data_IF_156156080526
#
_entry.id   IF_156156080526
#
_cell.length_a   1.000
_cell.length_b   1.000
_cell.length_c   1.000
_cell.angle_alpha   90.00
_cell.angle_beta   90.00
_cell.angle_gamma   90.00
#
_symmetry.space_group_name_H-M   'P 1'
#
loop_
_entity.id
_entity.type
_entity.pdbx_description
1 polymer ?
#
# COMPACT_ATOMS: atom_id res chain seq x y z
N UNK A 1 9.92 29.84 -25.07
CA UNK A 1 10.33 29.08 -25.96
C UNK A 1 11.16 28.10 -25.81
N UNK A 2 12.34 28.31 -26.17
CA UNK A 2 13.91 27.82 -25.93
C UNK A 2 13.83 26.86 -25.17
N UNK A 3 13.19 26.57 -23.38
CA UNK A 3 13.18 26.08 -22.95
C UNK A 3 12.27 24.85 -22.59
N UNK A 4 10.47 25.47 -22.77
CA UNK A 4 9.92 24.61 -23.33
C UNK A 4 10.19 23.38 -24.32
N UNK A 5 10.91 24.11 -25.25
CA UNK A 5 10.95 22.64 -26.65
C UNK A 5 11.93 21.86 -25.88
N UNK A 6 13.16 22.61 -25.24
CA UNK A 6 13.71 21.15 -24.69
C UNK A 6 13.09 20.21 -23.52
N UNK A 7 12.41 20.90 -22.89
CA UNK A 7 11.32 19.99 -22.18
C UNK A 7 10.64 18.71 -22.91
N UNK A 8 10.30 19.15 -24.02
CA UNK A 8 9.72 18.17 -24.79
C UNK A 8 10.62 17.34 -25.52
N UNK A 9 11.56 17.63 -25.53
CA UNK A 9 12.78 16.86 -26.43
C UNK A 9 13.20 15.74 -25.02
N UNK A 10 13.58 16.19 -24.10
CA UNK A 10 13.61 15.52 -23.17
C UNK A 10 12.39 14.63 -22.40
N UNK A 11 11.66 15.02 -22.44
CA UNK A 11 10.29 13.91 -22.19
C UNK A 11 10.84 12.89 -23.35
N UNK A 12 10.28 13.37 -24.76
CA UNK A 12 10.70 11.79 -25.52
C UNK A 12 11.77 11.38 -25.59
N UNK A 13 12.99 11.53 -24.96
CA UNK A 13 13.79 11.15 -24.96
C UNK A 13 14.47 10.33 -24.02
N UNK A 14 13.67 10.58 -22.63
CA UNK A 14 13.66 9.74 -21.64
C UNK A 14 13.62 8.43 -21.85
N UNK A 15 14.45 7.82 -20.85
CA UNK A 15 14.41 6.32 -20.47
C UNK A 15 13.24 5.92 -19.50
N UNK A 16 12.83 6.50 -18.83
CA UNK A 16 11.15 6.26 -17.99
C UNK A 16 9.77 5.95 -18.85
N UNK A 17 10.23 7.41 -19.65
CA UNK A 17 9.10 7.78 -20.69
C UNK A 17 8.75 6.06 -21.44
N UNK A 18 9.82 5.89 -22.38
CA UNK A 18 9.91 4.62 -23.34
C UNK A 18 9.44 3.68 -22.93
N UNK A 19 9.95 3.12 -21.48
CA UNK A 19 9.75 2.21 -20.97
C UNK A 19 8.45 1.89 -20.39
N UNK A 20 8.09 2.72 -20.14
CA UNK A 20 6.54 3.10 -19.41
C UNK A 20 5.61 3.31 -20.76
N UNK A 21 5.34 3.47 -22.35
CA UNK A 21 5.34 3.18 -23.63
C UNK A 21 5.09 2.02 -23.94
N UNK A 22 6.22 0.94 -23.73
CA UNK A 22 6.41 -0.03 -24.00
C UNK A 22 5.48 -1.14 -23.36
N UNK A 23 5.93 -0.96 -21.58
CA UNK A 23 4.22 -1.48 -20.72
C UNK A 23 3.14 -1.41 -21.17
N UNK A 24 2.57 -0.10 -21.46
CA UNK A 24 0.80 0.35 -21.34
C UNK A 24 0.99 0.30 -22.55
N UNK A 25 1.32 0.09 -23.90
CA UNK A 25 1.39 -0.51 -24.89
C UNK A 25 1.06 -1.91 -25.50
N UNK A 26 1.34 -2.83 -24.11
CA UNK A 26 1.62 -4.50 -24.64
C UNK A 26 -0.15 -4.56 -23.41
N UNK A 27 -1.17 -5.47 -24.36
CA UNK A 27 -1.94 -5.83 -23.87
C UNK A 27 -1.96 -7.06 -23.24
N UNK A 28 -2.92 -7.67 -22.10
CA UNK A 28 -3.00 -9.28 -21.64
C UNK A 28 -3.90 -9.71 -22.26
N UNK A 29 -4.01 -10.90 -22.65
CA UNK A 29 -5.30 -11.80 -23.37
C UNK A 29 -6.54 -11.24 -22.46
N UNK A 30 -6.68 -10.92 -21.04
CA UNK A 30 -7.75 -10.37 -20.60
C UNK A 30 -7.99 -9.20 -21.27
N UNK A 31 -7.74 -8.32 -22.10
CA UNK A 31 -7.90 -7.01 -22.46
C UNK A 31 -7.96 -7.13 -23.90
N UNK A 32 -7.43 -8.32 -24.54
CA UNK A 32 -7.83 -8.70 -26.10
C UNK A 32 -8.90 -9.42 -25.98
N UNK A 33 -9.41 -10.13 -24.88
CA UNK A 33 -10.72 -9.91 -25.12
C UNK A 33 -12.36 -9.20 -24.66
N UNK A 34 -11.77 -8.86 -23.95
CA UNK A 34 -12.58 -7.63 -23.38
C UNK A 34 -13.19 -8.12 -21.87
N UNK A 35 -12.20 -8.50 -21.42
CA UNK A 35 -13.08 -9.10 -19.93
C UNK A 35 -12.23 -9.02 -19.01
N UNK A 36 -11.16 -8.05 -18.89
CA UNK A 36 -9.91 -7.57 -17.68
C UNK A 36 -10.68 -7.24 -16.49
N UNK A 37 -12.22 -6.82 -16.54
CA UNK A 37 -13.01 -7.01 -15.43
C UNK A 37 -14.45 -7.43 -15.22
N UNK A 38 -14.27 -8.73 -15.62
CA UNK A 38 -15.25 -9.66 -14.77
C UNK A 38 -14.73 -10.52 -14.06
N UNK A 39 -15.23 -10.18 -12.66
CA UNK A 39 -14.77 -10.96 -11.70
C UNK A 39 -14.81 -12.66 -11.86
N UNK A 40 -15.61 -13.16 -12.43
CA UNK A 40 -15.54 -14.61 -12.53
C UNK A 40 -13.88 -14.91 -13.49
N UNK A 41 -13.68 -14.08 -14.04
CA UNK A 41 -11.72 -14.12 -15.16
C UNK A 41 -10.85 -14.05 -13.75
N UNK A 42 -11.23 -13.44 -12.81
CA UNK A 42 -10.10 -13.06 -11.69
C UNK A 42 -10.45 -14.24 -11.36
N UNK A 43 -11.59 -14.48 -10.82
CA UNK A 43 -11.82 -16.09 -9.73
C UNK A 43 -11.09 -16.94 -10.32
N UNK A 44 -11.58 -17.47 -12.23
CA UNK A 44 -10.78 -18.61 -12.61
C UNK A 44 -9.36 -18.24 -12.84
N UNK A 45 -8.53 -17.22 -12.81
CA UNK A 45 -7.34 -17.64 -12.74
C UNK A 45 -6.99 -17.90 -11.64
N UNK A 46 -7.63 -17.06 -10.31
CA UNK A 46 -6.95 -17.72 -8.82
C UNK A 46 -7.66 -19.17 -8.43
N UNK A 47 -8.58 -19.41 -9.32
CA UNK A 47 -8.67 -21.05 -9.56
C UNK A 47 -7.51 -21.71 -9.71
N UNK A 48 -7.36 -21.61 -11.16
CA UNK A 48 -5.89 -22.18 -11.60
C UNK A 48 -4.71 -22.15 -10.93
N UNK A 49 -4.31 -20.84 -10.54
CA UNK A 49 -3.42 -20.42 -9.43
C UNK A 49 -3.28 -21.70 -8.50
N UNK A 50 -4.04 -21.56 -7.47
CA UNK A 50 -4.23 -22.76 -6.37
C UNK A 50 -4.35 -23.96 -6.95
N UNK A 51 -5.05 -24.43 -7.68
CA UNK A 51 -5.31 -25.68 -8.55
C UNK A 51 -4.19 -26.54 -8.75
N UNK A 52 -4.33 -28.04 -8.34
CA UNK A 52 -3.03 -28.60 -9.53
C UNK A 52 -3.11 -28.48 -10.76
N UNK A 53 -3.80 -27.92 -11.33
CA UNK A 53 -3.51 -27.63 -12.57
C UNK A 53 -2.46 -26.37 -12.84
N UNK A 54 -1.83 -25.87 -11.55
CA UNK A 54 -0.90 -25.15 -11.68
C UNK A 54 0.42 -25.71 -11.48
N UNK A 55 1.54 -25.72 -11.64
CA UNK A 55 2.50 -26.59 -11.31
C UNK A 55 3.28 -26.39 -9.38
N UNK A 56 2.84 -24.73 -9.51
CA UNK A 56 3.19 -24.41 -8.36
C UNK A 56 2.31 -24.26 -7.26
N UNK A 57 1.46 -24.49 -7.16
CA UNK A 57 -0.48 -24.68 -6.37
C UNK A 57 0.47 -24.74 -4.92
N UNK A 58 0.77 -25.64 -4.23
CA UNK A 58 1.15 -25.92 -2.65
C UNK A 58 1.81 -24.91 -2.49
N UNK A 59 2.81 -24.35 -3.14
CA UNK A 59 3.51 -22.94 -2.45
C UNK A 59 2.77 -21.58 -2.83
N UNK A 60 1.82 -21.32 -4.24
CA UNK A 60 1.06 -20.08 -4.14
C UNK A 60 0.05 -20.51 -2.80
N UNK A 61 -0.47 -21.75 -2.38
CA UNK A 61 -1.60 -21.82 -1.11
C UNK A 61 -0.77 -21.58 -0.40
N UNK A 62 0.37 -22.29 0.46
CA UNK A 62 1.45 -21.70 1.20
C UNK A 62 1.46 -19.89 1.50
N UNK A 63 1.64 -19.40 0.39
CA UNK A 63 1.89 -18.01 0.63
C UNK A 63 0.33 -16.87 0.73
N UNK A 64 -0.34 -17.61 0.20
CA UNK A 64 -1.41 -17.25 0.66
C UNK A 64 -1.74 -17.20 2.02
N UNK A 65 -1.64 -18.81 2.49
CA UNK A 65 -2.18 -18.77 3.93
C UNK A 65 -0.67 -17.79 4.87
N UNK A 66 0.37 -17.39 4.58
CA UNK A 66 1.45 -16.47 5.01
C UNK A 66 1.01 -15.06 5.07
N UNK A 67 0.12 -14.76 4.05
CA UNK A 67 -0.56 -13.59 3.48
C UNK A 67 -1.99 -13.41 4.45
N UNK A 68 -2.77 -14.46 4.58
CA UNK A 68 -4.27 -14.33 5.31
C UNK A 68 -3.68 -14.16 7.25
N UNK A 69 -2.69 -15.06 7.44
CA UNK A 69 -2.04 -14.85 9.10
C UNK A 69 -1.45 -13.60 9.19
N UNK A 70 -0.96 -12.98 8.44
CA UNK A 70 0.07 -11.85 8.69
C UNK A 70 -0.95 -10.39 8.72
N UNK A 71 -2.15 -10.84 7.92
CA UNK A 71 -2.90 -9.18 7.97
C UNK A 71 -3.62 -9.58 9.23
N UNK A 72 -3.80 -7.79 9.78
CA UNK A 72 -3.97 -7.02 10.80
C UNK A 72 -6.03 -7.83 11.44
N UNK A 73 -6.62 -8.32 10.16
CA UNK A 73 -7.79 -8.68 10.53
C UNK A 73 -8.05 -10.30 10.65
N UNK A 74 -7.02 -10.88 10.70
CA UNK A 74 -6.57 -12.39 11.33
C UNK A 74 -7.14 -12.11 12.50
N UNK A 75 -7.83 -13.40 13.10
CA UNK A 75 -8.36 -13.80 14.45
C UNK A 75 -7.79 -15.20 14.63
N UNK A 76 -6.53 -15.46 15.31
CA UNK A 76 -6.32 -16.73 15.72
C UNK A 76 -6.65 -17.95 16.70
N UNK A 77 -7.97 -16.75 17.17
CA UNK A 77 -9.27 -17.53 18.21
C UNK A 77 -9.93 -18.06 17.48
N UNK A 78 -10.12 -18.26 16.26
CA UNK A 78 -10.72 -18.85 15.28
C UNK A 78 -10.62 -19.91 14.52
N UNK A 79 -9.07 -20.94 14.45
CA UNK A 79 -8.81 -21.85 14.17
C UNK A 79 -8.44 -22.42 15.63
N UNK A 80 -8.25 -23.84 15.21
CA UNK A 80 -7.37 -24.80 16.39
C UNK A 80 -5.73 -23.93 16.69
N UNK A 81 -5.16 -24.43 17.71
CA UNK A 81 -3.62 -23.57 18.47
C UNK A 81 -2.86 -24.38 17.70
N UNK A 82 -2.86 -25.78 17.79
CA UNK A 82 -1.76 -25.93 16.96
C UNK A 82 -1.54 -26.37 15.52
N UNK A 83 -2.66 -26.29 14.58
CA UNK A 83 -2.70 -26.00 13.35
C UNK A 83 -2.33 -24.54 13.09
N UNK A 84 -2.46 -23.53 14.20
CA UNK A 84 -2.04 -22.06 13.67
C UNK A 84 -0.34 -21.97 14.46
N UNK A 85 -0.15 -22.89 14.99
CA UNK A 85 1.26 -22.53 15.38
C UNK A 85 2.30 -23.50 14.43
N UNK A 86 2.05 -24.52 13.62
CA UNK A 86 2.15 -25.14 12.41
C UNK A 86 2.32 -24.04 11.61
N UNK A 87 1.32 -23.38 11.23
CA UNK A 87 0.99 -22.42 10.08
C UNK A 87 2.34 -21.41 10.28
N UNK A 88 2.12 -20.52 11.23
CA UNK A 88 3.09 -19.99 11.53
C UNK A 88 4.41 -20.32 11.34
N UNK A 89 5.01 -21.20 11.97
CA UNK A 89 6.60 -21.75 12.24
C UNK A 89 6.68 -22.11 10.13
N UNK A 90 5.63 -22.22 9.59
CA UNK A 90 5.71 -22.76 8.30
C UNK A 90 6.52 -24.33 7.91
N UNK A 91 5.75 -25.23 9.08
CA UNK A 91 6.40 -26.34 9.31
C UNK A 91 5.11 -27.33 9.18
N UNK A 92 4.91 -27.32 8.36
CA UNK A 92 3.65 -28.51 7.86
C UNK A 92 3.80 -28.55 6.24
N UNK A 93 3.06 -29.48 5.61
CA UNK A 93 2.64 -30.38 4.40
C UNK A 93 1.14 -30.11 4.05
N UNK A 94 1.20 -29.67 2.71
CA UNK A 94 -0.66 -29.79 1.98
C UNK A 94 -0.61 -31.06 1.54
N UNK A 95 -1.13 -32.44 2.41
CA UNK A 95 -1.72 -33.86 1.85
C UNK A 95 -2.35 -33.36 0.69
N UNK A 96 -3.38 -32.69 0.83
CA UNK A 96 -4.31 -32.62 -0.31
C UNK A 96 -4.91 -31.03 -0.91
N UNK A 97 -5.34 -30.86 -2.11
CA UNK A 97 -5.78 -29.20 -2.37
C UNK A 97 -6.84 -29.70 -3.20
N UNK A 98 -7.84 -28.76 -3.36
CA UNK A 98 -9.06 -28.91 -4.07
C UNK A 98 -9.56 -27.96 -4.30
N UNK A 99 -9.47 -27.15 -5.37
CA UNK A 99 -10.45 -25.99 -5.21
C UNK A 99 -11.30 -25.98 -6.32
N UNK A 100 -12.65 -24.98 -5.78
CA UNK A 100 -13.84 -25.01 -6.46
C UNK A 100 -14.74 -23.53 -6.79
N UNK A 101 -15.01 -23.40 -7.72
CA UNK A 101 -15.41 -22.06 -8.36
C UNK A 101 -16.81 -22.41 -8.29
N UNK A 102 -17.86 -20.48 -7.88
CA UNK A 102 -18.73 -20.57 -8.55
C UNK A 102 -19.86 -21.34 -7.76
N UNK A 103 -19.97 -21.78 -6.35
CA UNK A 103 -19.98 -23.00 -5.44
C UNK A 103 -21.35 -22.38 -4.73
N UNK A 104 -22.72 -23.31 -5.03
CA UNK A 104 -23.91 -22.66 -4.79
C UNK A 104 -24.67 -23.81 -3.77
N UNK A 105 -23.77 -24.54 -3.55
CA UNK A 105 -24.78 -26.08 -2.74
C UNK A 105 -24.59 -25.87 -1.27
N UNK A 106 -26.13 -25.92 -0.73
CA UNK A 106 -26.44 -25.51 0.54
C UNK A 106 -26.20 -24.14 0.87
N UNK A 107 -25.61 -23.40 0.33
CA UNK A 107 -25.25 -21.73 0.09
C UNK A 107 -26.55 -20.51 0.41
N UNK A 108 -27.13 -19.66 0.68
CA UNK A 108 -27.55 -18.69 0.33
C UNK A 108 -26.90 -18.13 -0.54
N UNK A 109 -26.09 -18.69 -1.48
CA UNK A 109 -25.83 -17.45 -2.71
C UNK A 109 -24.53 -18.18 -3.53
N UNK A 110 -23.78 -17.52 -4.36
CA UNK A 110 -22.68 -18.27 -4.65
C UNK A 110 -21.79 -17.60 -4.52
N UNK A 111 -20.30 -18.64 -3.78
CA UNK A 111 -19.40 -18.40 -3.30
C UNK A 111 -18.49 -18.32 -4.26
N UNK A 112 -17.40 -17.17 -4.76
CA UNK A 112 -16.51 -17.21 -6.09
C UNK A 112 -15.59 -18.12 -5.91
N UNK A 113 -15.05 -18.14 -4.83
CA UNK A 113 -13.79 -19.34 -4.64
C UNK A 113 -13.60 -20.37 -3.11
N UNK A 114 -13.78 -21.74 -3.24
CA UNK A 114 -13.25 -22.40 -2.18
C UNK A 114 -11.90 -23.34 -2.50
N UNK A 115 -11.38 -23.11 -1.73
CA UNK A 115 -9.83 -23.81 -1.57
C UNK A 115 -9.74 -24.82 -0.12
N UNK A 116 -10.16 -26.28 -0.69
CA UNK A 116 -9.69 -27.08 0.40
C UNK A 116 -8.04 -27.85 0.47
N UNK A 117 -7.72 -28.01 1.74
CA UNK A 117 -6.62 -28.22 1.77
C UNK A 117 -6.59 -29.48 3.13
N UNK A 118 -5.69 -30.38 2.98
CA UNK A 118 -5.20 -31.16 4.36
C UNK A 118 -3.67 -30.32 4.59
N UNK A 119 -3.72 -30.06 5.80
CA UNK A 119 -2.66 -29.33 5.92
C UNK A 119 -1.87 -30.38 7.53
N UNK A 120 -1.39 -31.40 7.04
CA UNK A 120 -0.96 -32.72 8.04
C UNK A 120 -2.09 -33.28 8.11
N UNK A 121 -2.63 -33.35 9.46
CA UNK A 121 -3.75 -33.98 10.05
C UNK A 121 -5.08 -33.19 10.15
N UNK A 122 -4.48 -31.85 9.97
CA UNK A 122 -6.00 -30.61 10.06
C UNK A 122 -6.61 -30.72 8.78
N UNK A 123 -7.70 -30.22 8.79
CA UNK A 123 -8.42 -29.61 7.09
C UNK A 123 -8.85 -27.99 7.25
N UNK A 124 -8.40 -27.28 6.57
CA UNK A 124 -8.57 -26.18 6.34
C UNK A 124 -9.22 -26.03 5.18
N UNK A 125 -10.23 -24.80 5.11
CA UNK A 125 -10.95 -24.60 4.31
C UNK A 125 -10.92 -22.72 3.80
N UNK A 126 -10.43 -22.64 2.77
CA UNK A 126 -10.59 -21.24 2.41
C UNK A 126 -10.95 -20.84 1.80
N UNK A 127 -12.45 -19.64 1.93
CA UNK A 127 -13.41 -18.82 1.36
C UNK A 127 -13.19 -17.60 0.75
N UNK A 128 -13.08 -17.28 -0.11
CA UNK A 128 -12.74 -16.20 -0.86
C UNK A 128 -13.96 -15.61 -1.63
N UNK A 129 -14.53 -14.52 -0.86
CA UNK A 129 -15.54 -13.84 -1.91
C UNK A 129 -14.57 -12.63 -2.23
N UNK A 130 -14.81 -12.83 -3.87
CA UNK A 130 -13.69 -11.73 -4.53
C UNK A 130 -14.48 -10.69 -5.30
N UNK A 131 -13.82 -9.43 -5.29
CA UNK A 131 -14.65 -8.06 -6.02
C UNK A 131 -13.32 -7.34 -6.53
N UNK A 132 -13.82 -7.13 -7.55
CA UNK A 132 -13.04 -6.36 -8.70
C UNK A 132 -13.30 -4.64 -9.04
N UNK A 133 -14.60 -4.60 -8.98
CA UNK A 133 -15.19 -3.27 -9.03
C UNK A 133 -15.96 -2.24 -8.00
N UNK A 134 -16.99 -3.38 -7.19
CA UNK A 134 -17.68 -2.70 -5.99
C UNK A 134 -17.44 -3.68 -4.73
N UNK A 135 -18.01 -3.07 -4.01
CA UNK A 135 -18.17 -3.17 -2.56
C UNK A 135 -19.45 -4.48 -2.24
N UNK A 136 -19.18 -4.84 -1.38
CA UNK A 136 -20.31 -6.29 -1.06
C UNK A 136 -21.79 -6.40 -1.52
N UNK A 137 -22.96 -6.54 -2.13
CA UNK A 137 -23.91 -6.13 -2.25
C UNK A 137 -24.63 -7.70 -1.06
N UNK A 138 -25.67 -7.14 -0.86
CA UNK A 138 -26.85 -7.63 -0.54
C UNK A 138 -26.62 -9.01 1.01
N UNK A 139 -25.53 -8.79 1.56
CA UNK A 139 -24.70 -9.61 3.04
C UNK A 139 -24.71 -10.55 2.70
N UNK A 140 -23.98 -10.68 1.34
CA UNK A 140 -22.84 -12.18 0.63
C UNK A 140 -22.21 -12.44 1.75
N UNK A 141 -21.42 -11.68 2.39
CA UNK A 141 -20.75 -12.28 3.43
C UNK A 141 -21.10 -12.41 4.58
N UNK A 142 -22.09 -12.50 5.36
CA UNK A 142 -22.81 -12.94 6.52
C UNK A 142 -23.29 -13.90 6.56
N UNK A 143 -23.91 -13.70 4.59
CA UNK A 143 -25.13 -15.18 4.44
C UNK A 143 -23.89 -16.43 3.88
N UNK A 144 -22.68 -16.77 4.16
CA UNK A 144 -21.65 -17.28 3.42
C UNK A 144 -20.88 -17.87 5.01
N UNK A 145 -20.88 -16.77 6.08
CA UNK A 145 -20.40 -16.95 7.63
C UNK A 145 -21.47 -18.07 7.73
N UNK A 146 -22.54 -17.33 7.81
CA UNK A 146 -23.71 -18.27 9.05
C UNK A 146 -23.99 -19.98 8.18
N UNK A 147 -24.06 -19.58 6.63
CA UNK A 147 -24.04 -21.18 6.21
C UNK A 147 -22.95 -22.23 6.61
N UNK A 148 -22.02 -21.80 6.06
CA UNK A 148 -20.88 -22.41 6.66
C UNK A 148 -20.28 -22.76 8.46
N UNK A 149 -20.65 -22.31 9.07
CA UNK A 149 -20.54 -22.26 10.53
C UNK A 149 -21.65 -22.81 10.79
N UNK A 150 -22.86 -23.08 10.49
CA UNK A 150 -24.33 -23.81 10.63
C UNK A 150 -23.95 -25.40 10.16
N UNK A 151 -22.98 -25.62 8.95
CA UNK A 151 -22.86 -26.45 8.86
C UNK A 151 -21.81 -27.34 8.82
N UNK A 152 -20.68 -26.86 9.41
CA UNK A 152 -19.06 -27.12 9.89
C UNK A 152 -19.39 -27.90 11.04
N UNK A 153 -18.89 -29.21 11.20
CA UNK A 153 -18.67 -29.57 12.74
C UNK A 153 -17.73 -29.20 13.16
N UNK A 154 -17.35 -28.93 14.18
CA UNK A 154 -15.95 -28.19 15.07
C UNK A 154 -14.69 -28.46 14.23
N UNK A 155 -14.39 -29.23 13.30
CA UNK A 155 -13.43 -30.37 12.88
C UNK A 155 -12.75 -29.64 11.44
N UNK A 156 -13.58 -28.58 10.81
CA UNK A 156 -12.87 -27.75 9.58
C UNK A 156 -12.59 -26.63 10.45
N UNK A 157 -11.24 -26.11 10.24
CA UNK A 157 -10.73 -24.61 10.37
C UNK A 157 -10.89 -24.02 9.13
N UNK A 158 -11.07 -22.59 8.74
CA UNK A 158 -12.28 -22.00 8.09
C UNK A 158 -11.62 -20.32 7.92
N UNK A 159 -10.95 -20.25 7.34
CA UNK A 159 -10.59 -18.22 6.84
C UNK A 159 -11.47 -17.92 5.58
N UNK A 160 -12.01 -17.21 6.02
CA UNK A 160 -12.73 -16.14 5.36
C UNK A 160 -12.20 -15.17 4.75
N UNK A 161 -12.10 -14.89 3.64
CA UNK A 161 -11.37 -13.98 2.93
C UNK A 161 -12.17 -12.94 1.71
N UNK A 162 -12.04 -11.84 2.06
CA UNK A 162 -12.59 -10.55 1.29
C UNK A 162 -11.12 -9.91 0.41
N UNK A 163 -11.47 -10.08 -1.05
CA UNK A 163 -10.37 -10.08 -2.07
C UNK A 163 -10.73 -8.62 -2.38
N UNK A 164 -10.47 -7.88 -2.63
CA UNK A 164 -10.60 -6.02 -3.17
C UNK A 164 -9.81 -5.25 -3.71
N UNK A 165 -9.98 -4.51 -4.80
CA UNK A 165 -8.65 -4.21 -5.10
C UNK A 165 -8.43 -2.62 -4.67
N UNK A 166 -8.73 -2.54 -3.54
CA UNK A 166 -8.26 -1.25 -2.34
C UNK A 166 -6.40 -0.74 -2.49
N UNK A 167 -6.40 -0.15 -2.34
CA UNK A 167 -4.74 0.40 -2.03
C UNK A 167 -4.27 -0.39 -1.00
N UNK A 168 -3.20 -0.34 -0.62
CA UNK A 168 -2.32 -1.13 0.53
C UNK A 168 -2.61 0.00 1.08
N UNK A 169 -2.40 1.53 1.13
CA UNK A 169 -2.19 2.71 2.15
C UNK A 169 -4.11 3.02 2.13
N UNK A 170 -4.91 2.74 1.95
CA UNK A 170 -6.09 2.63 2.32
C UNK A 170 -6.79 1.73 2.57
N UNK A 171 -6.12 0.17 2.60
CA UNK A 171 -6.28 -1.09 3.30
C UNK A 171 -5.79 -1.14 4.91
N UNK A 172 -4.41 -0.69 4.80
CA UNK A 172 -3.42 -0.34 5.82
C UNK A 172 -4.59 0.85 7.14
N UNK A 173 -5.41 1.97 6.80
CA UNK A 173 -5.83 2.79 7.50
C UNK A 173 -7.38 2.16 7.77
N UNK A 174 -8.07 0.90 7.81
CA UNK A 174 -9.02 0.06 7.53
C UNK A 174 -8.77 -0.15 9.60
N UNK A 175 -9.80 0.61 10.37
CA UNK A 175 -9.83 -0.57 11.33
C UNK A 175 -10.51 -1.86 11.33
N UNK A 176 -11.59 -1.95 10.43
CA UNK A 176 -12.03 -3.49 10.30
C UNK A 176 -12.22 -3.68 8.42
N UNK A 177 -12.56 -4.92 8.26
CA UNK A 177 -12.73 -5.44 7.21
C UNK A 177 -14.01 -4.04 6.43
N UNK A 178 -14.19 -4.49 4.87
CA UNK A 178 -15.05 -3.41 4.58
C UNK A 178 -16.46 -3.92 4.27
N UNK A 179 -16.37 -5.58 4.10
CA UNK A 179 -17.78 -6.26 3.53
C UNK A 179 -18.22 -6.09 5.36
N UNK A 180 -19.52 -6.83 5.46
CA UNK A 180 -20.88 -6.51 6.46
C UNK A 180 -20.27 -7.89 7.58
N UNK A 181 -20.07 -8.58 7.22
CA UNK A 181 -19.37 -9.59 7.84
C UNK A 181 -17.51 -9.12 8.48
N UNK A 182 -17.37 -8.83 9.79
CA UNK A 182 -15.80 -8.89 10.40
C UNK A 182 -14.85 -10.26 10.48
N UNK A 183 -15.61 -11.05 10.37
CA UNK A 183 -14.82 -11.87 10.51
C UNK A 183 -14.45 -12.68 9.55
N UNK A 184 -14.53 -11.51 7.82
CA UNK A 184 -13.43 -11.91 6.69
C UNK A 184 -12.22 -11.73 6.79
N UNK A 185 -11.26 -12.15 6.74
CA UNK A 185 -9.98 -11.63 6.81
C UNK A 185 -9.66 -10.54 5.13
N UNK A 186 -9.97 -8.81 5.26
CA UNK A 186 -9.82 -8.84 3.91
C UNK A 186 -8.19 -8.43 3.79
N UNK A 187 -8.14 -8.58 2.18
CA UNK A 187 -6.65 -8.70 1.37
C UNK A 187 -6.68 -7.99 0.14
N UNK A 188 -5.64 -7.27 -0.65
CA UNK A 188 -6.06 -6.64 -1.64
C UNK A 188 -5.35 -7.62 -2.72
N UNK A 189 -5.84 -6.82 -3.73
CA UNK A 189 -5.12 -7.56 -5.15
C UNK A 189 -3.39 -7.10 -4.98
N UNK A 190 -2.90 -6.42 -4.75
CA UNK A 190 -1.59 -5.66 -4.44
C UNK A 190 -0.81 -6.97 -3.79
N UNK A 191 -1.41 -7.45 -2.64
CA UNK A 191 -0.88 -8.31 -1.85
C UNK A 191 -0.70 -9.49 -2.71
N UNK A 192 -1.74 -10.15 -3.19
CA UNK A 192 -1.92 -11.11 -4.22
C UNK A 192 -0.43 -10.53 -5.49
N UNK A 193 -0.50 -10.07 -5.95
CA UNK A 193 1.11 -9.12 -6.90
C UNK A 193 2.28 -9.24 -6.18
N UNK A 194 2.23 -9.06 -4.43
CA UNK A 194 3.61 -8.90 -4.75
C UNK A 194 4.10 -9.99 -3.72
N UNK A 195 3.22 -10.65 -2.75
CA UNK A 195 2.95 -11.98 -1.96
C UNK A 195 3.08 -13.24 -1.73
N UNK A 196 2.59 -13.31 -3.40
CA UNK A 196 2.17 -14.35 -3.98
C UNK A 196 2.49 -14.41 -4.86
N UNK A 197 2.06 -13.65 -6.30
CA UNK A 197 2.52 -13.79 -7.65
C UNK A 197 3.84 -13.88 -7.83
N UNK A 198 4.46 -12.63 -7.71
CA UNK A 198 6.27 -12.07 -7.69
C UNK A 198 6.88 -13.42 -7.03
N UNK A 199 7.03 -13.65 -5.99
CA UNK A 199 7.79 -14.23 -5.51
C UNK A 199 7.83 -15.72 -5.93
N UNK A 200 6.73 -16.12 -6.26
CA UNK A 200 6.70 -17.11 -7.45
C UNK A 200 7.63 -17.59 -8.99
N UNK A 201 8.18 -16.21 -8.98
CA UNK A 201 8.95 -16.42 -10.26
C UNK A 201 10.70 -17.39 -10.03
N UNK A 202 10.62 -16.75 -8.18
CA UNK A 202 12.17 -17.58 -8.00
C UNK A 202 11.72 -19.58 -7.77
N UNK A 203 10.66 -19.55 -8.21
CA UNK A 203 10.43 -21.15 -8.50
C UNK A 203 10.79 -21.40 -9.96
N UNK A 204 11.07 -22.76 -9.56
CA UNK A 204 11.14 -23.41 -10.99
C UNK A 204 10.09 -23.53 -12.15
N UNK A 205 10.13 -22.97 -12.94
CA UNK A 205 8.97 -22.32 -13.72
C UNK A 205 8.92 -22.58 -15.41
N UNK A 206 7.70 -23.96 -15.64
CA UNK A 206 7.68 -24.16 -17.08
C UNK A 206 7.09 -22.82 -17.99
N UNK A 207 7.54 -22.73 -19.05
CA UNK A 207 7.37 -21.80 -19.71
C UNK A 207 5.59 -21.21 -19.97
N UNK A 208 4.65 -22.01 -19.64
CA UNK A 208 3.11 -21.79 -19.83
C UNK A 208 3.21 -21.30 -18.34
N UNK A 209 3.35 -21.44 -17.12
CA UNK A 209 2.80 -20.92 -16.20
C UNK A 209 3.70 -19.85 -16.06
N UNK A 210 4.89 -19.53 -16.62
CA UNK A 210 5.59 -17.64 -16.73
C UNK A 210 5.02 -17.16 -17.38
N UNK A 211 4.50 -17.72 -18.50
CA UNK A 211 4.01 -16.61 -19.15
C UNK A 211 2.24 -16.60 -18.77
N UNK A 212 1.65 -17.20 -18.51
CA UNK A 212 0.07 -16.90 -17.72
C UNK A 212 0.47 -16.28 -16.91
N UNK A 213 1.26 -16.19 -15.65
CA UNK A 213 1.76 -15.50 -14.56
C UNK A 213 1.67 -14.09 -15.28
N UNK A 214 2.91 -13.87 -16.35
CA UNK A 214 3.22 -12.49 -16.86
C UNK A 214 1.69 -11.80 -17.46
N UNK A 215 1.22 -12.84 -18.02
CA UNK A 215 -0.19 -11.78 -18.86
C UNK A 215 -1.06 -11.59 -17.69
N UNK A 216 -0.83 -12.10 -16.25
CA UNK A 216 -2.56 -11.76 -15.43
C UNK A 216 -1.70 -10.28 -14.68
N UNK A 217 -0.23 -10.05 -14.30
CA UNK A 217 0.41 -8.90 -13.95
C UNK A 217 -0.08 -8.17 -14.88
N UNK A 218 -0.41 -8.22 -16.15
CA UNK A 218 -0.61 -7.15 -16.65
C UNK A 218 -2.14 -6.84 -17.24
N UNK A 219 -2.59 -7.84 -16.60
CA UNK A 219 -4.46 -7.91 -16.56
C UNK A 219 -4.72 -6.88 -15.36
N UNK A 220 -4.00 -7.02 -13.95
CA UNK A 220 -4.12 -6.15 -13.05
C UNK A 220 -3.66 -4.63 -13.24
N UNK A 221 -3.11 -4.37 -13.72
CA UNK A 221 -2.61 -3.08 -13.91
C UNK A 221 -3.28 -2.17 -15.21
N UNK A 222 -4.60 -3.00 -15.57
CA UNK A 222 -5.48 -1.76 -15.78
C UNK A 222 -5.80 -0.62 -15.58
N UNK A 223 -6.68 0.46 -15.51
CA UNK A 223 -7.09 1.11 -14.46
C UNK A 223 -8.50 1.27 -14.74
N UNK A 224 -9.75 1.03 -13.70
CA UNK A 224 -11.10 0.67 -13.60
C UNK A 224 -11.89 2.61 -13.89
N UNK A 225 -12.34 2.31 -15.12
CA UNK A 225 -13.47 3.46 -15.52
C UNK A 225 -14.84 3.20 -13.89
N UNK A 226 -14.27 3.85 -12.95
CA UNK A 226 -15.50 3.84 -12.05
C UNK A 226 -16.59 4.76 -12.44
N UNK A 227 -17.97 4.33 -12.00
CA UNK A 227 -18.78 5.60 -12.07
C UNK A 227 -18.71 6.80 -11.29
N UNK A 228 -17.80 6.68 -10.21
CA UNK A 228 -17.16 7.83 -9.48
C UNK A 228 -15.46 8.61 -10.37
N UNK A 229 -15.21 8.35 -11.34
CA UNK A 229 -14.10 8.59 -12.19
C UNK A 229 -13.11 8.70 -11.62
N UNK A 230 -12.97 7.71 -11.17
CA UNK A 230 -11.44 7.20 -10.18
C UNK A 230 -10.89 5.96 -11.04
N UNK A 231 -9.83 6.21 -11.84
CA UNK A 231 -8.99 5.55 -12.67
C UNK A 231 -8.55 4.13 -11.59
N UNK A 232 -8.28 3.82 -10.92
CA UNK A 232 -8.25 2.66 -10.18
C UNK A 232 -7.18 1.51 -10.40
N UNK A 233 -5.87 1.37 -10.13
CA UNK A 233 -5.31 0.24 -10.55
C UNK A 233 -5.63 -1.09 -9.63
N UNK A 234 -5.58 -2.21 -9.83
CA UNK A 234 -5.53 -3.31 -9.01
C UNK A 234 -4.63 -3.65 -8.37
N UNK A 235 -3.52 -3.44 -9.20
CA UNK A 235 -2.18 -3.95 -8.53
C UNK A 235 -1.09 -3.09 -9.62
N UNK A 236 0.14 -2.49 -8.99
CA UNK A 236 0.74 -2.55 -10.40
C UNK A 236 2.42 -3.02 -9.65
N UNK A 237 3.44 -3.25 -10.32
CA UNK A 237 4.79 -3.53 -9.95
C UNK A 237 5.56 -2.83 -9.02
N UNK A 238 6.49 -2.78 -8.67
CA UNK A 238 7.74 -2.22 -7.83
C UNK A 238 8.42 -1.21 -8.91
N UNK A 239 8.40 -2.34 -10.38
CA UNK A 239 9.66 -1.29 -11.46
C UNK A 239 8.40 -0.27 -12.31
N UNK A 240 7.12 -0.60 -12.09
CA UNK A 240 6.28 0.38 -12.34
C UNK A 240 5.84 1.57 -11.83
N UNK A 241 6.08 1.28 -10.61
CA UNK A 241 5.77 2.07 -9.62
C UNK A 241 7.13 2.98 -9.41
N UNK A 242 8.38 2.42 -9.74
CA UNK A 242 9.26 3.30 -9.97
C UNK A 242 9.61 3.97 -10.95
N UNK A 243 9.16 3.61 -12.21
CA UNK A 243 8.71 4.34 -13.61
C UNK A 243 8.21 5.20 -13.48
N UNK A 244 6.86 5.27 -12.73
CA UNK A 244 6.00 6.17 -13.24
C UNK A 244 6.61 7.69 -11.98
N UNK A 245 7.03 6.98 -10.72
CA UNK A 245 7.40 8.26 -9.95
C UNK A 245 9.18 8.97 -10.68
N UNK A 246 9.50 8.11 -11.33
CA UNK A 246 10.47 8.94 -12.04
C UNK A 246 9.87 10.04 -12.98
N UNK A 247 8.89 9.22 -14.02
CA UNK A 247 8.36 10.08 -14.98
C UNK A 247 7.33 11.42 -14.20
N UNK A 248 6.80 11.09 -13.16
CA UNK A 248 6.37 12.46 -12.75
C UNK A 248 7.61 13.78 -12.32
N UNK A 249 8.74 13.12 -11.56
CA UNK A 249 9.67 13.83 -11.38
C UNK A 249 10.26 14.63 -12.29
N UNK A 250 10.66 13.98 -13.57
CA UNK A 250 11.02 14.17 -14.44
C UNK A 250 10.09 15.29 -15.16
N UNK A 251 9.12 14.92 -15.49
CA UNK A 251 8.14 15.72 -16.16
C UNK A 251 7.02 16.42 -15.77
N UNK A 252 7.00 16.90 -14.58
CA UNK A 252 5.76 17.20 -13.35
C UNK A 252 5.72 18.67 -13.58
N UNK A 253 7.05 19.45 -14.00
CA UNK A 253 6.83 21.09 -14.83
C UNK A 253 5.87 20.86 -16.02
N UNK A 254 6.10 20.18 -16.78
CA UNK A 254 5.60 20.23 -18.31
C UNK A 254 3.98 19.82 -17.76
N UNK A 255 4.03 18.87 -16.99
CA UNK A 255 2.45 18.50 -16.48
C UNK A 255 1.99 19.70 -16.24
N UNK A 256 2.44 20.34 -15.52
CA UNK A 256 1.90 21.24 -14.46
C UNK A 256 1.44 22.79 -15.63
N UNK A 257 2.49 23.06 -16.50
CA UNK A 257 2.29 23.91 -17.29
C UNK A 257 0.89 23.26 -18.22
N UNK A 258 0.37 22.40 -18.24
CA UNK A 258 -0.38 21.85 -19.57
C UNK A 258 -1.69 22.17 -18.30
N UNK A 259 -1.61 21.57 -17.12
CA UNK A 259 -2.62 21.72 -16.50
C UNK A 259 -2.93 23.67 -16.42
N UNK A 260 -2.31 24.20 -15.93
CA UNK A 260 -2.20 25.81 -16.18
C UNK A 260 -3.03 26.34 -17.13
N UNK A 261 -2.13 25.75 -18.46
CA UNK A 261 -2.95 25.96 -19.83
C UNK A 261 -4.23 25.91 -19.92
N UNK A 262 -5.01 24.42 -19.51
CA UNK A 262 -6.32 24.23 -19.22
C UNK A 262 -7.29 24.82 -18.58
N UNK A 263 -6.84 26.04 -17.69
CA UNK A 263 -7.80 26.45 -16.75
C UNK A 263 -7.97 27.91 -17.70
N UNK A 264 -7.17 28.17 -18.77
CA UNK A 264 -7.53 29.72 -18.89
C UNK A 264 -8.12 29.71 -20.76
N UNK A 265 -7.91 28.08 -20.71
CA UNK A 265 -8.43 28.03 -22.19
C UNK A 265 -10.07 27.73 -22.44
N UNK A 266 -10.98 28.84 -23.07
CA UNK A 266 -11.74 28.91 -22.98
C UNK A 266 -12.98 28.00 -23.91
N UNK A 267 -12.26 27.47 -24.87
CA UNK A 267 -12.54 26.15 -25.62
C UNK A 267 -12.50 25.03 -25.00
N UNK A 268 -12.24 24.77 -23.85
CA UNK A 268 -11.61 23.61 -23.05
C UNK A 268 -13.29 23.77 -22.16
N UNK A 269 -14.22 22.07 -22.03
CA UNK A 269 -15.26 22.18 -21.07
C UNK A 269 -15.27 22.80 -20.17
N UNK A 270 -16.16 22.97 -19.11
CA UNK A 270 -16.21 23.77 -17.83
C UNK A 270 -15.66 22.78 -16.90
N UNK A 271 -16.39 21.55 -16.74
CA UNK A 271 -15.66 20.59 -15.99
C UNK A 271 -14.13 20.41 -15.74
N UNK A 272 -13.99 20.21 -16.99
CA UNK A 272 -12.10 19.89 -17.48
C UNK A 272 -11.92 21.59 -16.99
N UNK A 273 -12.23 22.50 -17.13
CA UNK A 273 -11.24 24.11 -16.50
C UNK A 273 -11.05 23.91 -14.96
N UNK A 274 -12.38 23.28 -13.93
CA UNK A 274 -13.19 23.07 -12.57
C UNK A 274 -11.45 22.09 -12.03
N UNK A 275 -11.88 21.05 -12.64
CA UNK A 275 -10.92 20.41 -12.53
C UNK A 275 -9.07 20.77 -12.66
N UNK A 276 -8.71 21.47 -13.52
CA UNK A 276 -7.34 21.93 -13.82
C UNK A 276 -7.19 22.83 -12.70
N UNK A 277 -7.94 23.48 -12.83
CA UNK A 277 -8.22 24.46 -11.10
C UNK A 277 -7.87 24.16 -10.12
N UNK A 278 -8.42 22.91 -9.46
CA UNK A 278 -7.99 22.47 -8.68
C UNK A 278 -6.93 21.54 -8.54
N UNK A 279 -6.15 21.07 -9.47
CA UNK A 279 -5.11 20.51 -9.63
C UNK A 279 -3.94 21.29 -9.69
N UNK A 280 -3.96 22.26 -10.10
CA UNK A 280 -3.31 23.30 -10.09
C UNK A 280 -2.96 24.24 -8.80
N UNK A 281 -3.89 24.19 -7.89
CA UNK A 281 -4.13 25.27 -6.78
C UNK A 281 -3.24 23.65 -5.51
N UNK A 282 -4.06 22.51 -5.87
CA UNK A 282 -2.66 21.62 -5.10
C UNK A 282 -1.22 21.99 -5.78
N UNK A 283 -0.89 22.13 -6.84
CA UNK A 283 0.70 22.10 -7.28
C UNK A 283 1.27 23.42 -6.54
N UNK A 284 0.32 24.62 -6.29
CA UNK A 284 0.94 25.78 -5.40
C UNK A 284 1.06 25.16 -3.95
N UNK A 285 0.25 24.68 -3.56
CA UNK A 285 0.03 24.03 -1.90
C UNK A 285 1.60 23.38 -1.92
N UNK A 286 1.64 22.82 -2.86
CA UNK A 286 2.72 21.23 -2.46
C UNK A 286 4.04 21.95 -2.78
N UNK A 287 4.09 23.40 -3.68
CA UNK A 287 5.24 24.16 -3.64
C UNK A 287 5.80 24.63 -3.06
N UNK A 288 5.06 25.53 -2.18
CA UNK A 288 5.60 25.82 -0.62
C UNK A 288 6.62 25.24 -0.09
N UNK A 289 7.99 25.83 0.07
CA UNK A 289 8.76 24.89 0.80
C UNK A 289 8.78 24.50 2.30
N UNK A 290 7.80 23.47 2.26
CA UNK A 290 7.75 22.93 3.83
C UNK A 290 8.16 23.78 4.80
N UNK A 291 7.60 24.71 5.24
CA UNK A 291 8.66 25.16 6.64
C UNK A 291 9.20 24.94 7.27
N UNK A 292 10.29 25.32 7.51
CA UNK A 292 11.09 24.92 8.40
C UNK A 292 10.97 24.34 9.87
N UNK A 293 10.19 25.32 10.84
CA UNK A 293 9.52 24.32 11.90
C UNK A 293 8.91 23.07 11.69
N UNK A 294 7.57 23.04 10.39
CA UNK A 294 7.44 21.38 10.00
C UNK A 294 8.06 20.36 9.67
N UNK A 295 9.03 20.97 8.58
CA UNK A 295 9.94 20.09 8.28
C UNK A 295 10.78 19.13 9.88
N UNK A 296 11.02 20.16 10.74
CA UNK A 296 11.46 20.00 11.82
C UNK A 296 10.96 18.59 12.28
N UNK A 297 9.72 19.06 12.98
CA UNK A 297 8.57 18.71 13.66
C UNK A 297 8.16 17.25 12.84
N UNK A 298 8.02 16.75 11.74
CA UNK A 298 7.80 15.42 10.97
C UNK A 298 9.19 14.88 11.08
N UNK A 299 10.24 15.10 10.96
CA UNK A 299 11.62 14.50 10.84
C UNK A 299 11.87 13.93 12.37
N UNK A 300 12.05 15.17 13.34
CA UNK A 300 11.79 14.71 14.80
C UNK A 300 11.20 13.41 15.34
N UNK A 301 9.70 13.42 14.68
CA UNK A 301 8.82 12.41 15.34
C UNK A 301 9.35 11.42 14.51
N UNK A 302 9.69 11.69 12.97
CA UNK A 302 10.77 9.90 12.17
C UNK A 302 11.55 9.48 13.10
N UNK A 303 12.15 9.92 13.44
CA UNK A 303 13.30 9.53 14.37
C UNK A 303 13.15 9.29 15.85
N UNK A 304 12.27 9.65 16.44
CA UNK A 304 11.68 8.59 17.88
C UNK A 304 11.10 7.90 17.86
N UNK A 305 9.90 7.63 16.52
CA UNK A 305 9.51 6.79 16.23
C UNK A 305 10.25 5.58 15.89
N UNK A 306 11.35 5.59 15.73
CA UNK A 306 12.41 4.49 14.91
C UNK A 306 13.56 4.51 16.24
N UNK A 307 13.37 5.04 17.28
CA UNK A 307 14.56 5.11 18.51
C UNK A 307 15.87 5.01 18.05
N UNK A 308 16.02 6.37 17.15
CA UNK A 308 17.37 6.60 16.02
C UNK A 308 18.12 7.50 17.63
N UNK A 309 17.36 8.44 18.52
CA UNK A 309 17.90 9.57 19.06
C UNK A 309 18.54 8.68 20.63
N UNK A 310 19.96 8.47 21.12
CA UNK A 310 20.64 8.03 22.08
C UNK A 310 20.55 9.31 23.37
N UNK A 311 20.87 8.56 24.28
CA UNK A 311 21.23 9.58 25.92
C UNK A 311 21.73 10.59 25.63
N UNK A 312 22.92 10.44 24.67
CA UNK A 312 24.45 11.45 24.43
C UNK A 312 23.53 12.88 23.72
N UNK A 313 22.67 12.21 22.54
CA UNK A 313 22.33 13.20 21.66
C UNK A 313 21.18 14.03 22.56
N UNK A 314 20.27 13.33 23.24
CA UNK A 314 19.31 14.57 24.13
C UNK A 314 19.84 15.44 25.52
N UNK A 315 20.82 14.66 25.70
CA UNK A 315 21.78 15.80 26.55
C UNK A 315 22.47 16.78 25.65
N UNK A 316 23.14 16.70 24.75
CA UNK A 316 23.91 17.51 23.85
C UNK A 316 22.05 19.05 23.53
N UNK A 317 20.83 18.48 23.06
CA UNK A 317 19.67 19.15 22.23
C UNK A 317 18.69 19.51 24.03
N UNK A 318 19.23 19.15 24.66
CA UNK A 318 18.98 19.87 26.11
C UNK A 318 19.43 20.80 26.84
N UNK A 319 20.93 21.28 26.40
CA UNK A 319 21.68 22.74 26.77
C UNK A 319 21.50 23.35 25.15
N UNK A 320 21.42 24.86 25.63
CA UNK A 320 21.35 25.76 25.08
C UNK A 320 22.38 26.17 23.97
N UNK A 321 23.58 26.04 24.67
CA UNK A 321 24.94 26.40 24.04
C UNK A 321 25.42 24.90 22.87
N UNK A 322 25.09 23.68 23.17
CA UNK A 322 25.00 22.56 22.25
C UNK A 322 24.18 22.85 21.12
N UNK A 323 22.54 23.25 21.37
CA UNK A 323 21.45 23.24 20.28
C UNK A 323 21.74 25.15 19.41
N UNK A 324 22.24 26.01 20.21
CA UNK A 324 22.70 26.79 19.24
C UNK A 324 24.12 26.53 18.37
N UNK A 325 25.05 25.40 18.89
CA UNK A 325 26.21 24.90 18.09
C UNK A 325 25.72 24.44 16.52
N UNK A 326 24.90 23.59 17.15
CA UNK A 326 23.83 22.13 16.24
C UNK A 326 23.68 22.66 15.28
N UNK A 327 22.26 23.55 15.59
CA UNK A 327 20.59 23.80 15.16
C UNK A 327 21.13 25.47 14.73
N UNK A 328 21.62 25.90 15.11
CA UNK A 328 21.88 27.48 15.06
C UNK A 328 20.37 28.48 16.42
N UNK A 329 19.80 27.46 16.51
CA UNK A 329 18.72 28.30 17.49
C UNK A 329 19.36 28.71 18.95
N UNK A 330 18.22 29.88 19.39
CA UNK A 330 18.50 30.54 20.46
C UNK A 330 18.51 29.68 22.25
N UNK A 331 16.95 28.71 21.86
CA UNK A 331 16.94 27.91 22.97
C UNK A 331 17.28 26.91 22.94
N UNK A 332 17.43 25.61 24.04
CA UNK A 332 17.15 24.24 23.97
C UNK A 332 16.49 23.71 23.20
N UNK A 333 16.57 22.59 22.19
CA UNK A 333 16.19 22.08 21.55
C UNK A 333 15.14 21.19 22.53
N UNK A 334 15.34 20.70 23.46
CA UNK A 334 14.27 19.79 24.57
C UNK A 334 14.31 20.31 25.58
N UNK A 335 13.49 20.38 26.51
CA UNK A 335 13.24 20.70 27.61
C UNK A 335 12.31 19.64 28.00
N UNK A 336 13.05 19.40 29.82
CA UNK A 336 11.81 18.26 30.63
C UNK A 336 10.34 18.75 30.44
N UNK A 337 9.49 18.20 30.40
CA UNK A 337 8.32 18.15 30.58
C UNK A 337 8.06 18.32 32.21
N UNK A 338 8.23 19.00 32.95
CA UNK A 338 7.89 18.99 34.22
C UNK A 338 6.51 19.88 34.43
N UNK A 339 6.40 20.82 33.48
CA UNK A 339 5.06 22.02 33.60
C UNK A 339 4.11 20.91 32.81
N UNK A 340 2.99 21.08 32.96
CA UNK A 340 1.55 20.26 32.66
C UNK A 340 1.49 21.09 31.25
N UNK A 341 1.76 22.79 31.26
CA UNK A 341 1.56 23.62 30.09
C UNK A 341 2.91 23.32 29.33
N UNK A 342 2.86 23.66 27.75
CA UNK A 342 3.84 24.06 27.51
C UNK A 342 4.52 25.30 27.49
N UNK A 343 6.26 25.46 28.05
CA UNK A 343 6.85 26.77 28.00
C UNK A 343 6.76 27.86 26.47
N UNK A 344 6.34 28.90 27.28
CA UNK A 344 7.20 29.89 25.66
C UNK A 344 8.47 29.50 25.10
N UNK A 345 8.12 29.78 23.46
CA UNK A 345 8.71 29.01 22.34
C UNK A 345 8.67 27.47 22.30
N UNK A 346 8.09 26.52 22.94
CA UNK A 346 7.99 25.89 22.41
C UNK A 346 6.69 24.97 21.93
N UNK A 347 6.58 23.96 21.30
CA UNK A 347 5.51 23.24 20.95
C UNK A 347 4.74 22.72 21.85
N UNK A 348 3.31 23.17 20.98
CA UNK A 348 1.96 22.52 22.00
C UNK A 348 1.89 21.22 22.42
N UNK A 349 2.48 20.24 22.13
CA UNK A 349 2.26 18.70 22.02
C UNK A 349 3.77 18.42 22.37
N UNK A 350 3.99 17.75 23.56
CA UNK A 350 5.19 17.32 24.18
C UNK A 350 5.82 16.08 23.16
N UNK A 351 6.90 15.37 23.01
CA UNK A 351 6.87 14.20 22.19
C UNK A 351 7.61 13.51 23.32
N UNK A 352 7.51 12.20 23.56
CA UNK A 352 8.70 10.80 24.38
C UNK A 352 9.93 9.61 23.78
N UNK A 353 10.43 10.31 24.25
CA UNK A 353 11.98 9.96 24.13
C UNK A 353 12.58 8.73 25.06
N UNK A 354 12.37 7.67 24.65
CA UNK A 354 13.25 6.69 26.09
C UNK A 354 12.45 6.56 27.52
N UNK A 355 11.48 6.85 26.98
CA UNK A 355 10.34 6.85 28.31
C UNK A 355 9.77 8.14 29.07
N UNK A 356 10.46 8.99 28.58
CA UNK A 356 10.62 10.69 29.24
C UNK A 356 9.87 11.33 28.39
N UNK A 357 8.97 12.14 29.23
CA UNK A 357 8.65 13.21 28.14
C UNK A 357 8.85 14.72 27.79
N UNK A 358 9.10 15.48 26.94
CA UNK A 358 9.88 16.32 26.29
C UNK A 358 8.87 17.56 25.37
N UNK A 359 9.41 18.40 26.22
CA UNK A 359 9.22 20.00 24.92
C UNK A 359 9.80 20.10 23.99
N UNK A 360 9.43 20.49 23.25
CA UNK A 360 10.77 20.82 21.69
C UNK A 360 10.58 21.96 21.13
N UNK A 361 11.73 22.80 21.26
CA UNK A 361 11.49 24.15 20.39
C UNK A 361 10.81 24.31 19.37
N UNK A 362 10.20 25.53 19.27
CA UNK A 362 9.33 26.15 17.90
C UNK A 362 9.89 26.89 17.26
N UNK A 363 10.88 27.70 17.78
CA UNK A 363 11.64 28.75 17.29
C UNK A 363 12.86 28.47 16.03
N UNK A 364 11.95 28.33 15.08
CA UNK A 364 12.84 27.78 13.68
C UNK A 364 12.42 29.13 12.65
N UNK A 365 13.74 29.30 12.25
CA UNK A 365 13.84 30.42 10.76
C UNK A 365 14.27 30.53 9.99
N UNK A 366 13.82 30.60 8.99
CA UNK A 366 14.16 30.52 7.26
C UNK A 366 14.07 31.94 6.58
N UNK A 367 15.15 32.13 6.89
CA UNK A 367 15.24 33.82 5.67
C UNK A 367 16.41 34.26 5.67
N UNK A 368 16.77 34.93 4.71
CA UNK A 368 18.39 35.43 4.22
C UNK A 368 19.36 35.42 5.33
N UNK A 369 18.60 36.25 6.54
CA UNK A 369 19.84 36.69 7.28
C UNK A 369 20.15 35.30 8.48
N UNK A 370 18.79 34.19 8.81
CA UNK A 370 19.14 33.01 9.72
C UNK A 370 18.54 32.14 8.88
N UNK A 371 18.84 30.79 8.85
CA UNK A 371 18.30 29.73 8.06
C UNK A 371 18.80 28.55 8.91
N UNK A 372 18.23 28.54 9.98
CA UNK A 372 18.10 27.05 10.31
C UNK A 372 18.10 25.53 9.68
N UNK A 373 18.07 25.87 8.58
CA UNK A 373 17.50 24.65 7.83
C UNK A 373 18.53 23.83 7.84
N UNK A 374 19.97 24.54 7.23
CA UNK A 374 20.98 24.21 7.14
C UNK A 374 21.69 23.10 8.26
N UNK A 375 21.96 23.72 9.07
CA UNK A 375 21.89 23.34 10.23
C UNK A 375 21.28 22.05 10.68
N UNK A 376 19.76 22.39 10.69
CA UNK A 376 19.11 21.03 11.35
C UNK A 376 19.22 19.81 9.82
N UNK A 377 19.47 19.80 9.05
CA UNK A 377 19.85 18.94 7.59
C UNK A 377 20.93 18.39 7.95
N UNK A 378 22.39 19.14 8.08
CA UNK A 378 23.46 18.33 8.76
C UNK A 378 23.56 17.67 9.52
N UNK A 379 22.68 18.15 10.96
CA UNK A 379 22.44 17.18 11.55
C UNK A 379 21.98 15.99 11.72
N UNK A 380 20.83 15.50 10.25
CA UNK A 380 20.20 14.48 9.95
C UNK A 380 21.00 13.67 9.61
N UNK A 381 21.84 14.13 8.49
CA UNK A 381 22.50 13.16 8.00
C UNK A 381 23.71 11.86 8.60
N UNK A 382 23.69 12.44 10.12
CA UNK A 382 24.23 11.42 11.04
C UNK A 382 23.64 10.40 10.98
N UNK A 383 22.07 10.38 10.91
CA UNK A 383 21.63 9.03 10.71
C UNK A 383 21.37 8.54 9.43
N UNK A 384 21.28 8.84 8.12
CA UNK A 384 21.64 8.69 7.16
C UNK A 384 22.76 7.52 7.12
N UNK A 385 23.90 7.57 7.56
CA UNK A 385 24.81 6.81 7.23
C UNK A 385 25.04 5.16 8.14
N UNK A 386 23.67 5.18 9.07
CA UNK A 386 23.56 3.67 9.39
C UNK A 386 22.72 3.21 8.67
N UNK A 387 22.07 2.99 7.35
CA UNK A 387 21.45 2.22 7.04
C UNK A 387 22.36 1.84 5.48
#
# INVERSE_FOLDING_TARGET
MKELTKRIIAFKNSQSTKKLMDIYSTKSLMEIYGVNRKEIRHTSFLKWLFSKECMVSEVAVGYLIDVLIASKFFNENTIDMELYKKLVLGDYSINSLKVIENFREGINGEIDLIIECNIDEFKLQIIVENKVYSGEFNKQTLRYFDSINNKNNNDINTFFVYLTPISLFELDQLESPECICKDFIQINYQNILDLIITPLFDEDLNDSTFHILKDYIIALRNPVENIKNTHQFMAITKEESDLLTQFWEENKDLIQKAVESLQTNLHVEPSIRDTAKNIADQFKNNNEKEKIGKFVQRKLNELVAGNFINNDEISQMKSQEKSKELFDIQYPLLEDKINSTSPLHYWKDPIEINGNSYWVCCEWFENERNNDRVHFEKWLEKFKKVN
#
